data_IF_584369108235
#
_entry.id   IF_584369108235
#
_cell.length_a   1.000
_cell.length_b   1.000
_cell.length_c   1.000
_cell.angle_alpha   90.00
_cell.angle_beta   90.00
_cell.angle_gamma   90.00
#
_symmetry.space_group_name_H-M   'P 1'
#
loop_
_entity.id
_entity.type
_entity.pdbx_description
1 polymer ?
#
# COMPACT_ATOMS: atom_id res chain seq x y z
N UNK A 1 -17.91 0.80 -14.65
CA UNK A 1 -18.22 2.00 -13.50
C UNK A 1 -16.99 1.36 -12.15
N UNK A 2 -16.54 0.50 -12.11
CA UNK A 2 -15.59 0.64 -10.96
C UNK A 2 -14.10 0.12 -11.47
N UNK A 3 -14.19 1.13 -12.23
CA UNK A 3 -12.59 0.12 -13.52
C UNK A 3 -11.48 1.24 -12.71
N UNK A 4 -11.88 2.66 -11.78
CA UNK A 4 -10.81 3.81 -11.94
C UNK A 4 -10.54 3.46 -10.39
N UNK A 5 -9.33 3.30 -10.01
CA UNK A 5 -8.96 2.78 -8.23
C UNK A 5 -9.20 4.84 -7.60
N UNK A 6 -9.27 5.60 -8.51
CA UNK A 6 -9.51 6.86 -8.07
C UNK A 6 -11.22 6.88 -7.35
N UNK A 7 -12.17 6.48 -7.96
CA UNK A 7 -13.45 6.06 -7.67
C UNK A 7 -13.78 4.98 -6.62
N UNK A 8 -13.11 4.06 -6.93
CA UNK A 8 -13.26 3.30 -5.75
C UNK A 8 -12.63 3.35 -4.59
N UNK A 9 -11.79 4.39 -4.46
CA UNK A 9 -11.42 4.95 -3.27
C UNK A 9 -12.12 5.95 -2.59
N UNK A 10 -12.68 6.58 -3.78
CA UNK A 10 -13.79 7.56 -2.99
C UNK A 10 -14.75 7.38 -2.74
N UNK A 11 -15.47 5.71 -2.92
CA UNK A 11 -16.49 5.22 -2.68
C UNK A 11 -16.51 4.34 -1.42
N UNK A 12 -15.19 4.00 -1.29
CA UNK A 12 -14.53 2.99 -0.25
C UNK A 12 -14.67 4.27 1.24
N UNK A 13 -14.38 5.66 1.16
CA UNK A 13 -14.58 6.46 2.24
C UNK A 13 -16.24 6.87 2.62
N UNK A 14 -16.84 6.52 1.53
CA UNK A 14 -18.36 6.53 2.26
C UNK A 14 -19.17 5.46 2.57
N UNK A 15 -18.80 4.57 2.70
CA UNK A 15 -19.31 3.09 3.61
C UNK A 15 -19.63 3.37 4.91
N UNK A 16 -21.04 2.92 5.03
CA UNK A 16 -21.80 3.41 6.45
C UNK A 16 -21.60 1.82 7.21
N UNK A 17 -21.29 2.14 8.21
CA UNK A 17 -21.28 0.28 9.74
C UNK A 17 -19.82 0.06 9.32
N UNK A 18 -18.72 0.93 8.66
CA UNK A 18 -17.12 0.57 8.80
C UNK A 18 -16.57 0.61 10.04
N UNK A 19 -16.60 -0.98 10.29
CA UNK A 19 -15.85 -1.22 11.95
C UNK A 19 -14.65 -1.51 11.79
N UNK A 20 -13.93 -0.45 12.22
CA UNK A 20 -12.38 -0.47 12.05
C UNK A 20 -11.42 -1.34 13.07
N UNK A 21 -12.27 -2.27 13.92
CA UNK A 21 -11.35 -3.13 14.56
C UNK A 21 -11.64 -4.70 13.93
N UNK A 22 -12.74 -4.58 13.17
CA UNK A 22 -12.49 -5.84 12.75
C UNK A 22 -11.95 -5.42 11.02
N UNK A 23 -12.09 -4.40 10.30
CA UNK A 23 -11.10 -4.32 9.11
C UNK A 23 -10.02 -4.37 9.58
N UNK A 24 -9.36 -4.07 10.41
CA UNK A 24 -7.78 -4.03 11.14
C UNK A 24 -7.16 -5.94 11.61
N UNK A 25 -8.19 -6.59 11.75
CA UNK A 25 -8.04 -7.83 11.92
C UNK A 25 -7.82 -8.56 10.56
N UNK A 26 -8.18 -8.10 9.78
CA UNK A 26 -8.23 -9.10 8.19
C UNK A 26 -7.47 -8.34 7.21
N UNK A 27 -7.36 -6.69 7.36
CA UNK A 27 -6.78 -6.09 6.39
C UNK A 27 -5.05 -6.63 5.44
N UNK A 28 -4.28 -7.15 6.47
CA UNK A 28 -2.73 -7.22 6.07
C UNK A 28 -3.07 -8.82 5.57
N UNK A 29 -3.95 -9.66 5.47
CA UNK A 29 -4.32 -11.00 5.08
C UNK A 29 -5.05 -10.52 3.17
N UNK A 30 -6.09 -9.37 3.69
CA UNK A 30 -6.37 -9.03 2.09
C UNK A 30 -5.40 -8.76 0.96
N UNK A 31 -4.61 -7.83 2.06
CA UNK A 31 -3.62 -7.26 1.11
C UNK A 31 -2.70 -8.07 0.34
N UNK A 32 -1.85 -8.77 1.35
CA UNK A 32 -1.03 -9.92 1.15
C UNK A 32 -1.80 -10.72 -0.45
N UNK A 33 -3.09 -11.19 -0.34
CA UNK A 33 -4.04 -11.88 -1.51
C UNK A 33 -3.59 -10.85 -2.57
N UNK A 34 -3.98 -9.81 -2.45
CA UNK A 34 -3.92 -8.98 -3.39
C UNK A 34 -2.49 -8.50 -4.32
N UNK A 35 -1.54 -8.67 -3.45
CA UNK A 35 -0.30 -8.18 -3.76
C UNK A 35 0.51 -9.45 -4.46
N UNK A 36 0.21 -10.85 -3.64
CA UNK A 36 0.03 -11.92 -4.55
C UNK A 36 -0.57 -11.91 -5.86
N UNK A 37 -1.30 -11.76 -6.01
CA UNK A 37 -2.22 -12.01 -6.96
C UNK A 37 -1.56 -10.79 -8.03
N UNK A 38 -1.59 -9.77 -7.56
CA UNK A 38 -0.72 -8.62 -8.77
C UNK A 38 0.84 -9.30 -8.96
N UNK A 39 1.31 -9.38 -8.08
CA UNK A 39 3.18 -10.09 -8.99
C UNK A 39 2.71 -11.61 -9.45
N UNK A 40 2.44 -12.06 -9.52
CA UNK A 40 1.47 -13.32 -9.96
C UNK A 40 0.95 -13.07 -11.41
N UNK A 41 -0.06 -12.32 -11.40
CA UNK A 41 -0.73 -11.94 -12.56
C UNK A 41 0.66 -11.14 -13.76
N UNK A 42 1.81 -10.53 -13.04
CA UNK A 42 2.11 -9.92 -13.93
C UNK A 42 4.03 -10.65 -13.77
N UNK A 43 4.63 -11.33 -15.03
CA UNK A 43 5.82 -11.41 -14.20
C UNK A 43 6.71 -10.48 -14.65
N UNK A 44 6.52 -9.50 -15.11
CA UNK A 44 7.75 -8.01 -15.59
C UNK A 44 7.64 -7.73 -13.99
N UNK A 45 6.38 -7.17 -13.03
CA UNK A 45 6.62 -6.96 -11.99
C UNK A 45 6.90 -7.78 -10.79
N UNK A 46 6.74 -9.19 -11.36
CA UNK A 46 7.31 -10.02 -10.23
C UNK A 46 9.03 -10.16 -10.25
N UNK A 47 9.38 -10.25 -11.44
CA UNK A 47 10.96 -10.02 -11.82
C UNK A 47 11.59 -8.58 -11.20
N UNK A 48 11.29 -7.18 -11.53
CA UNK A 48 11.30 -6.37 -10.93
C UNK A 48 11.20 -6.13 -9.58
N UNK A 49 10.42 -7.07 -8.22
CA UNK A 49 10.41 -7.33 -7.44
C UNK A 49 11.49 -7.94 -6.84
N UNK A 50 11.60 -9.36 -7.64
CA UNK A 50 13.07 -10.05 -7.00
C UNK A 50 14.34 -9.46 -7.52
N UNK A 51 14.66 -8.52 -8.39
CA UNK A 51 15.91 -7.87 -8.25
C UNK A 51 16.02 -6.67 -7.57
N UNK A 52 15.30 -6.32 -6.41
CA UNK A 52 15.45 -5.40 -5.28
C UNK A 52 16.36 -6.98 -4.27
N UNK A 53 16.73 -8.43 -4.50
CA UNK A 53 17.02 -9.23 -3.72
C UNK A 53 16.71 -9.12 -1.54
N UNK A 54 17.76 -8.32 -0.83
CA UNK A 54 17.71 -8.39 0.40
C UNK A 54 17.27 -6.44 0.62
N UNK A 55 17.27 -5.64 -0.43
CA UNK A 55 16.94 -4.10 -0.34
C UNK A 55 15.47 -4.34 0.54
N UNK A 56 15.61 -3.46 1.41
CA UNK A 56 14.18 -2.96 2.17
C UNK A 56 13.52 -2.03 1.26
N UNK A 57 12.30 -2.57 0.95
CA UNK A 57 11.05 -1.60 0.19
C UNK A 57 10.58 -0.97 0.94
N UNK A 58 10.29 0.52 0.96
CA UNK A 58 9.80 1.06 2.06
C UNK A 58 8.97 1.80 0.97
N UNK A 59 7.56 2.83 1.39
CA UNK A 59 6.90 3.57 0.25
C UNK A 59 6.99 4.45 1.42
N UNK A 60 7.35 5.96 0.95
CA UNK A 60 7.75 7.12 1.37
C UNK A 60 6.36 8.17 1.55
N UNK A 61 5.56 8.18 2.17
CA UNK A 61 4.11 8.82 2.32
C UNK A 61 4.08 9.32 3.68
N UNK A 62 3.92 10.91 3.79
CA UNK A 62 3.69 11.80 4.73
C UNK A 62 1.69 11.45 5.22
N UNK A 63 0.86 11.51 3.96
CA UNK A 63 -0.31 10.96 4.09
C UNK A 63 -0.72 9.96 4.28
N UNK A 64 -0.20 8.82 4.32
CA UNK A 64 -0.46 7.29 4.96
C UNK A 64 0.08 6.52 6.04
N UNK A 65 -0.02 6.33 6.68
CA UNK A 65 0.71 6.08 7.87
C UNK A 65 1.18 4.58 8.36
N UNK A 66 0.14 3.67 7.40
CA UNK A 66 -0.70 2.69 7.84
C UNK A 66 0.01 1.74 7.00
N UNK A 67 0.42 1.95 5.55
CA UNK A 67 0.99 1.28 4.56
C UNK A 67 2.70 1.78 3.83
N UNK A 68 2.79 2.72 4.98
CA UNK A 68 4.02 3.31 4.63
C UNK A 68 4.82 4.02 5.22
N UNK A 69 5.97 4.66 5.34
CA UNK A 69 6.72 5.04 6.46
C UNK A 69 6.38 6.33 7.21
N UNK A 70 5.53 7.34 6.48
CA UNK A 70 5.27 8.24 7.50
C UNK A 70 5.89 9.41 6.82
N UNK A 71 7.20 9.58 5.90
CA UNK A 71 8.05 10.51 6.02
C UNK A 71 7.31 11.23 4.18
N UNK A 72 7.72 12.21 3.86
CA UNK A 72 7.93 12.52 2.72
C UNK A 72 8.95 12.68 1.79
N UNK A 73 9.33 12.21 0.79
CA UNK A 73 10.18 11.70 -0.38
C UNK A 73 11.64 13.23 -0.47
N UNK A 74 10.62 14.43 -0.39
CA UNK A 74 10.90 15.53 -0.72
C UNK A 74 11.94 17.14 0.48
N UNK A 75 11.58 16.12 1.80
CA UNK A 75 11.77 17.09 2.90
C UNK A 75 13.17 16.66 2.87
N UNK A 76 14.29 17.48 2.36
CA UNK A 76 15.37 17.75 2.68
C UNK A 76 16.00 18.37 4.31
N UNK A 77 15.43 16.87 4.86
CA UNK A 77 16.20 17.38 6.51
C UNK A 77 16.65 15.80 6.22
N UNK A 78 17.96 15.29 6.29
CA UNK A 78 18.84 14.59 6.63
C UNK A 78 19.54 15.32 8.20
N UNK A 79 18.37 14.76 8.85
CA UNK A 79 19.51 15.24 10.35
C UNK A 79 18.81 14.20 11.58
N UNK A 80 19.26 13.04 11.61
CA UNK A 80 19.10 12.15 12.40
C UNK A 80 20.20 12.43 13.11
N UNK A 81 20.16 13.25 14.72
CA UNK A 81 20.70 12.60 16.10
C UNK A 81 20.48 11.76 16.66
#
# INVERSE_FOLDING_TARGET
MLDNPITIRRIGKRIRGYNQIEWNSVRNKVMYTGLWAKFTQNMQLFNQLRATNDGLIAQASASELYWSNGVCPKSSKTERS
#
